data_IF_668053383449
#
_entry.id   IF_668053383449
#
_cell.length_a   1.000
_cell.length_b   1.000
_cell.length_c   1.000
_cell.angle_alpha   90.00
_cell.angle_beta   90.00
_cell.angle_gamma   90.00
#
_symmetry.space_group_name_H-M   'P 1'
#
loop_
_entity.id
_entity.type
_entity.pdbx_description
1 polymer ?
#
# COMPACT_ATOMS: atom_id res chain seq x y z
N UNK A 1 -0.93 1.80 -4.83
CA UNK A 1 -2.05 2.15 -4.61
C UNK A 1 -2.53 2.46 -5.75
N UNK A 2 -4.20 2.57 -5.39
CA UNK A 2 -5.21 3.00 -6.94
C UNK A 2 -4.79 4.00 -7.59
N UNK A 3 -5.39 3.84 -9.22
CA UNK A 3 -4.73 5.09 -9.85
C UNK A 3 -5.64 6.34 -9.58
N UNK A 4 -7.08 6.56 -9.46
CA UNK A 4 -7.99 7.62 -8.47
C UNK A 4 -7.08 8.45 -7.28
N UNK A 5 -6.58 7.21 -6.72
CA UNK A 5 -5.84 7.87 -5.41
C UNK A 5 -4.63 8.63 -5.76
N UNK A 6 -4.15 8.55 -6.59
CA UNK A 6 -2.89 8.73 -6.86
C UNK A 6 -2.71 10.22 -7.73
N UNK A 7 -3.86 9.87 -8.50
CA UNK A 7 -4.33 11.59 -9.01
C UNK A 7 -4.55 12.55 -7.73
N UNK A 8 -5.31 12.25 -7.19
CA UNK A 8 -5.46 13.21 -5.76
C UNK A 8 -4.41 13.61 -5.35
N UNK A 9 -3.68 12.59 -4.76
CA UNK A 9 -2.57 12.93 -4.44
C UNK A 9 -1.83 13.78 -4.98
N UNK A 10 -1.33 13.86 -6.95
CA UNK A 10 -0.69 14.84 -7.40
C UNK A 10 -1.34 16.03 -7.23
N UNK A 11 -2.82 16.23 -7.06
CA UNK A 11 -2.90 17.81 -7.41
C UNK A 11 -3.31 18.37 -5.99
N UNK A 12 -3.73 17.47 -4.89
CA UNK A 12 -3.28 18.15 -3.90
C UNK A 12 -2.33 18.69 -3.77
N UNK A 13 -0.84 18.08 -3.59
CA UNK A 13 0.63 18.58 -3.22
C UNK A 13 0.95 19.70 -4.32
N UNK A 14 0.38 19.35 -5.51
CA UNK A 14 0.48 20.55 -6.67
C UNK A 14 -0.09 21.64 -6.21
N UNK A 15 -1.43 21.38 -5.92
CA UNK A 15 -2.09 22.92 -5.44
C UNK A 15 -1.45 23.35 -4.33
N UNK A 16 -1.32 22.62 -3.00
CA UNK A 16 -0.60 23.31 -1.55
C UNK A 16 0.41 23.88 -2.42
N UNK A 17 1.27 23.19 -2.81
CA UNK A 17 2.77 24.07 -3.29
C UNK A 17 2.74 25.33 -4.44
N UNK A 18 1.88 25.68 -5.43
CA UNK A 18 1.62 26.66 -5.33
C UNK A 18 0.97 27.43 -4.76
N UNK A 19 0.11 27.19 -3.79
CA UNK A 19 -0.65 27.86 -3.22
C UNK A 19 0.27 28.73 -1.94
N UNK A 20 1.50 27.98 -1.67
CA UNK A 20 2.01 28.30 -0.76
C UNK A 20 3.50 29.42 -1.63
N UNK A 21 3.60 28.76 -2.66
CA UNK A 21 4.78 29.61 -3.27
C UNK A 21 4.19 31.02 -3.64
N UNK A 22 2.77 31.41 -4.02
CA UNK A 22 2.42 32.35 -4.33
C UNK A 22 1.85 33.44 -3.17
N UNK A 23 2.15 32.81 -2.09
CA UNK A 23 1.37 33.50 -0.44
C UNK A 23 2.81 34.08 -0.37
N UNK A 24 4.09 33.81 -0.79
CA UNK A 24 5.50 34.64 -0.75
C UNK A 24 5.64 35.74 -1.99
N UNK A 25 6.42 36.44 -0.90
CA UNK A 25 7.21 37.78 -2.06
C UNK A 25 7.95 37.08 -3.31
N UNK A 26 7.87 37.50 -4.38
CA UNK A 26 8.11 37.76 -5.44
C UNK A 26 9.62 36.82 -5.40
N UNK A 27 10.38 37.60 -4.53
CA UNK A 27 12.20 37.31 -4.18
C UNK A 27 12.51 36.10 -3.30
N UNK A 28 11.09 35.79 -2.75
CA UNK A 28 11.64 35.28 -1.60
C UNK A 28 10.65 33.34 -1.76
N UNK A 29 10.55 33.52 -2.94
CA UNK A 29 10.01 32.34 -3.50
C UNK A 29 11.07 31.29 -3.85
N UNK A 30 11.10 30.46 -3.29
CA UNK A 30 11.90 28.82 -3.08
C UNK A 30 11.70 27.85 -4.21
N UNK A 31 11.55 27.75 -5.24
CA UNK A 31 11.29 26.77 -6.50
C UNK A 31 11.53 25.24 -6.41
N UNK A 32 12.61 25.76 -4.96
CA UNK A 32 13.13 23.88 -4.78
C UNK A 32 11.76 23.33 -3.90
N UNK A 33 11.27 24.11 -3.41
CA UNK A 33 9.72 23.20 -2.80
C UNK A 33 8.95 22.73 -3.99
N UNK A 34 8.87 23.07 -4.98
CA UNK A 34 8.52 22.54 -5.67
C UNK A 34 8.73 21.02 -6.51
N UNK A 35 9.92 21.02 -6.49
CA UNK A 35 10.89 19.81 -6.57
C UNK A 35 11.04 18.57 -5.50
N UNK A 36 10.78 19.22 -4.73
CA UNK A 36 10.92 18.10 -3.16
C UNK A 36 9.59 17.85 -2.74
N UNK A 37 8.34 18.82 -3.16
CA UNK A 37 6.74 18.19 -3.27
C UNK A 37 7.10 17.21 -4.29
N UNK A 38 6.91 17.26 -5.40
CA UNK A 38 7.16 16.75 -7.39
C UNK A 38 7.67 15.24 -6.61
N UNK A 39 8.87 15.08 -6.10
CA UNK A 39 9.79 14.13 -5.55
C UNK A 39 9.14 13.31 -4.95
N UNK A 40 8.45 13.64 -3.56
CA UNK A 40 7.71 13.34 -2.68
C UNK A 40 7.02 12.45 -2.60
N UNK A 41 5.87 13.17 -3.66
CA UNK A 41 4.58 12.76 -4.28
C UNK A 41 4.74 11.42 -5.27
N UNK A 42 6.22 11.65 -6.30
CA UNK A 42 6.78 10.29 -7.25
C UNK A 42 6.77 9.70 -6.11
N UNK A 43 8.27 9.43 -4.98
CA UNK A 43 8.52 8.26 -3.88
C UNK A 43 7.10 7.66 -3.86
N UNK A 44 6.37 8.70 -3.11
CA UNK A 44 4.97 7.62 -2.74
C UNK A 44 4.67 6.98 -3.89
N UNK A 45 3.88 7.20 -4.98
CA UNK A 45 3.37 6.42 -5.92
C UNK A 45 4.34 5.72 -6.23
N UNK A 46 5.73 5.40 -6.62
CA UNK A 46 6.36 4.74 -8.10
C UNK A 46 7.14 3.98 -6.90
N UNK A 47 8.02 4.00 -5.54
CA UNK A 47 8.42 3.43 -5.05
C UNK A 47 7.86 2.02 -4.23
N UNK A 48 6.38 2.23 -4.17
CA UNK A 48 5.58 0.78 -3.64
C UNK A 48 5.50 1.82 -2.43
N UNK A 49 4.43 1.28 -1.15
CA UNK A 49 4.73 1.75 0.29
C UNK A 49 5.44 0.33 0.72
N UNK A 50 6.80 0.63 1.78
CA UNK A 50 7.67 -0.74 2.27
C UNK A 50 6.85 -1.45 2.47
N UNK A 51 7.64 -2.96 1.39
CA UNK A 51 6.53 -3.70 1.48
C UNK A 51 6.15 -3.72 3.34
N UNK A 52 4.55 -4.41 3.02
CA UNK A 52 3.86 -4.76 4.41
C UNK A 52 5.01 -5.69 4.88
N UNK A 53 5.27 -5.14 6.38
CA UNK A 53 6.41 -6.16 6.94
C UNK A 53 5.40 -7.43 6.98
N UNK A 54 5.56 -8.61 6.59
CA UNK A 54 5.35 -9.94 6.46
C UNK A 54 4.56 -10.27 6.99
N UNK A 55 3.47 -10.93 6.68
CA UNK A 55 1.65 -11.07 7.23
C UNK A 55 2.24 -11.53 8.46
N UNK A 56 1.99 -11.40 9.79
CA UNK A 56 1.84 -12.51 11.02
C UNK A 56 1.50 -13.57 10.44
N UNK A 57 2.14 -15.14 11.37
CA UNK A 57 1.69 -16.02 11.36
C UNK A 57 0.17 -15.95 10.93
N UNK A 58 -0.67 -15.47 11.77
CA UNK A 58 -2.06 -15.85 12.29
C UNK A 58 -2.53 -14.81 10.76
N UNK A 59 -2.42 -13.87 10.08
CA UNK A 59 -2.53 -12.94 8.77
C UNK A 59 -2.41 -14.04 7.58
N UNK A 60 -1.11 -14.96 8.09
CA UNK A 60 -0.73 -15.83 6.57
C UNK A 60 -1.62 -16.83 6.64
N UNK A 61 -1.99 -17.04 7.76
CA UNK A 61 -2.85 -18.16 8.11
C UNK A 61 -4.60 -18.53 7.13
N UNK A 62 -4.93 -16.78 7.68
CA UNK A 62 -6.22 -16.41 7.02
C UNK A 62 -6.38 -16.13 5.79
N UNK A 63 -5.00 -15.88 4.86
CA UNK A 63 -5.15 -15.57 3.83
C UNK A 63 -4.92 -17.16 2.91
N UNK A 64 -4.18 -18.04 3.61
CA UNK A 64 -4.37 -18.98 2.63
C UNK A 64 -5.76 -20.08 3.19
N UNK A 65 -5.96 -19.94 4.54
CA UNK A 65 -7.54 -20.58 4.88
C UNK A 65 -8.33 -20.18 3.58
N UNK A 66 -8.24 -18.78 3.25
CA UNK A 66 -9.22 -18.34 2.06
C UNK A 66 -8.61 -19.02 0.58
N UNK A 67 -7.88 -19.07 0.26
CA UNK A 67 -7.42 -19.64 -1.02
C UNK A 67 -7.36 -21.15 -1.28
N UNK A 68 -7.48 -22.04 -0.29
CA UNK A 68 -7.57 -23.11 0.35
C UNK A 68 -8.32 -24.31 -0.86
N UNK A 69 -9.65 -23.39 -1.24
CA UNK A 69 -10.39 -24.45 -2.64
C UNK A 69 -9.53 -24.37 -3.75
N UNK A 70 -8.31 -23.67 -3.77
CA UNK A 70 -7.98 -23.06 -4.98
C UNK A 70 -6.69 -24.24 -5.18
N UNK A 71 -6.06 -24.70 -4.38
CA UNK A 71 -5.39 -25.79 -4.03
C UNK A 71 -6.00 -27.13 -4.73
N UNK A 72 -5.47 -27.15 -6.04
CA UNK A 72 -6.33 -27.93 -6.61
C UNK A 72 -5.14 -29.69 -6.60
N UNK A 73 -3.85 -29.29 -6.24
CA UNK A 73 -2.75 -30.22 -6.33
C UNK A 73 -2.89 -30.77 -4.81
N UNK A 74 -3.81 -30.51 -3.70
CA UNK A 74 -4.38 -31.37 -2.57
C UNK A 74 -5.47 -32.25 -3.01
N UNK A 75 -5.31 -33.18 -2.22
CA UNK A 75 -6.65 -34.06 -1.97
C UNK A 75 -7.35 -33.35 -1.34
N UNK A 76 -8.63 -33.58 -1.16
CA UNK A 76 -9.84 -33.10 -0.37
C UNK A 76 -9.48 -33.53 1.46
N UNK A 77 -9.40 -34.90 1.00
CA UNK A 77 -8.46 -34.86 3.24
C UNK A 77 -7.24 -33.95 3.31
N UNK A 78 -6.59 -33.63 2.42
CA UNK A 78 -5.23 -32.57 2.54
C UNK A 78 -5.62 -31.49 3.09
N UNK A 79 -6.69 -30.86 1.91
CA UNK A 79 -7.20 -29.58 1.98
C UNK A 79 -7.95 -29.60 3.39
N UNK A 80 -8.57 -30.82 4.21
CA UNK A 80 -9.29 -30.47 5.08
C UNK A 80 -8.28 -30.41 6.65
N UNK A 81 -7.36 -31.60 6.38
CA UNK A 81 -5.98 -31.03 7.10
C UNK A 81 -5.54 -29.71 7.86
N UNK A 82 -4.84 -29.36 6.32
CA UNK A 82 -4.80 -28.19 6.01
C UNK A 82 -5.64 -27.22 6.82
N UNK A 83 -6.71 -27.30 6.20
CA UNK A 83 -7.83 -26.15 7.29
C UNK A 83 -8.00 -26.41 8.54
N UNK A 84 -8.08 -27.54 9.30
CA UNK A 84 -8.01 -27.38 10.45
C UNK A 84 -6.82 -27.06 11.46
N UNK A 85 -5.78 -26.97 10.91
CA UNK A 85 -4.38 -26.63 11.30
C UNK A 85 -4.86 -25.22 10.86
N UNK A 86 -5.05 -24.22 9.80
CA UNK A 86 -4.88 -22.68 9.70
C UNK A 86 -5.96 -22.36 10.76
N UNK A 87 -6.96 -23.32 11.04
CA UNK A 87 -7.80 -22.44 11.70
C UNK A 87 -7.33 -22.34 13.48
N UNK A 88 -6.64 -23.54 13.86
CA UNK A 88 -5.92 -23.45 15.12
C UNK A 88 -4.49 -21.89 15.27
N UNK A 89 -4.26 -22.37 13.92
CA UNK A 89 -3.30 -21.32 14.13
C UNK A 89 -4.02 -19.31 14.16
N UNK A 90 -4.77 -19.48 13.86
CA UNK A 90 -5.75 -18.30 13.42
C UNK A 90 -6.75 -18.19 14.90
N UNK A 91 -6.62 -19.17 15.67
CA UNK A 91 -7.34 -19.00 16.88
C UNK A 91 -8.51 -19.12 16.65
N UNK A 92 -8.93 -19.68 15.82
CA UNK A 92 -10.89 -20.48 15.77
C UNK A 92 -10.88 -21.92 15.92
#
# INVERSE_FOLDING_TARGET
>A
MPERRAGDLIRSAGTGTVFTLIGQPEGERDMTLADLAREAVCTAILAGAPAAAPAGPVAAAVTLRAALPELTELTPNERALLGDWLDRVSGR
#
